data_IF_611944271854
#
_entry.id   IF_611944271854
#
_cell.length_a   1.000
_cell.length_b   1.000
_cell.length_c   1.000
_cell.angle_alpha   90.00
_cell.angle_beta   90.00
_cell.angle_gamma   90.00
#
_symmetry.space_group_name_H-M   'P 1'
#
loop_
_entity.id
_entity.type
_entity.pdbx_description
1 polymer ?
#
# COMPACT_ATOMS: atom_id res chain seq x y z
N UNK A 1 -9.72 -0.62 -10.97
CA UNK A 1 -9.73 -1.53 -9.13
C UNK A 1 -10.73 -1.76 -8.38
N UNK A 2 -11.06 -3.12 -8.10
CA UNK A 2 -12.43 -3.50 -7.50
C UNK A 2 -12.23 -3.18 -6.08
N UNK A 3 -12.84 -1.95 -5.21
CA UNK A 3 -12.89 -1.96 -3.99
C UNK A 3 -13.25 -3.05 -3.04
N UNK A 4 -12.84 -3.96 -2.00
CA UNK A 4 -13.42 -5.36 -1.74
C UNK A 4 -14.07 -4.87 -0.07
N UNK A 5 -13.66 -3.73 0.59
CA UNK A 5 -14.30 -3.27 1.33
C UNK A 5 -12.92 -3.05 2.74
N UNK A 6 -14.08 -3.16 3.77
CA UNK A 6 -12.66 -2.95 5.27
C UNK A 6 -12.52 -3.83 5.80
N UNK A 7 -11.27 -4.38 5.96
CA UNK A 7 -10.62 -5.41 6.69
C UNK A 7 -10.25 -5.08 7.93
N UNK A 8 -10.75 -6.11 8.86
CA UNK A 8 -9.96 -5.38 10.49
C UNK A 8 -9.56 -6.03 11.11
N UNK A 9 -8.31 -5.99 12.01
CA UNK A 9 -7.18 -6.95 12.22
C UNK A 9 -7.85 -6.85 13.72
N UNK A 10 -7.79 -8.14 14.15
CA UNK A 10 -8.17 -8.71 15.16
C UNK A 10 -6.93 -8.58 16.79
N UNK A 11 -7.39 -8.81 17.86
CA UNK A 11 -6.58 -8.89 18.92
C UNK A 11 -5.45 -9.68 18.88
N UNK A 12 -5.86 -11.04 17.80
CA UNK A 12 -4.97 -12.18 17.59
C UNK A 12 -3.72 -11.95 16.21
N UNK A 13 -3.90 -10.61 15.91
CA UNK A 13 -3.17 -10.85 14.57
C UNK A 13 -3.51 -10.91 13.04
N UNK A 14 -5.15 -11.53 13.59
CA UNK A 14 -5.90 -12.31 12.31
C UNK A 14 -6.37 -11.30 11.54
N UNK A 15 -6.53 -10.83 10.44
CA UNK A 15 -7.19 -9.74 9.41
C UNK A 15 -8.99 -10.85 8.98
N UNK A 16 -9.86 -10.12 9.37
CA UNK A 16 -10.54 -10.07 9.12
C UNK A 16 -11.22 -9.96 7.22
N UNK A 17 -11.59 -10.33 6.74
CA UNK A 17 -11.38 -9.91 5.01
C UNK A 17 -13.12 -9.52 4.95
N UNK A 18 -13.70 -8.74 4.40
CA UNK A 18 -15.17 -8.52 4.05
C UNK A 18 -15.33 -9.67 2.69
N UNK A 19 -16.74 -10.08 3.21
CA UNK A 19 -17.41 -10.99 2.69
C UNK A 19 -17.02 -11.03 0.85
N UNK A 20 -17.12 -9.36 0.59
CA UNK A 20 -16.78 -9.76 -1.29
C UNK A 20 -15.68 -10.11 -1.36
N UNK A 21 -14.59 -10.51 -0.57
CA UNK A 21 -13.62 -10.77 -1.11
C UNK A 21 -13.61 -12.29 -1.55
N UNK A 22 -14.36 -13.02 -1.39
CA UNK A 22 -14.33 -14.47 -1.29
C UNK A 22 -15.01 -14.90 -2.72
N UNK A 23 -16.20 -13.81 -3.55
CA UNK A 23 -16.40 -13.58 -4.52
C UNK A 23 -15.37 -12.91 -5.76
N UNK A 24 -14.47 -12.29 -5.23
CA UNK A 24 -13.12 -12.18 -6.21
C UNK A 24 -12.31 -12.82 -6.45
N UNK A 25 -12.35 -14.21 -5.58
CA UNK A 25 -11.24 -15.43 -5.85
C UNK A 25 -10.86 -16.05 -7.09
N UNK A 26 -10.11 -14.63 -7.69
CA UNK A 26 -9.47 -14.99 -9.03
C UNK A 26 -8.05 -15.49 -8.55
N UNK A 27 -7.46 -14.83 -7.09
CA UNK A 27 -6.01 -15.62 -7.25
C UNK A 27 -6.32 -16.41 -5.69
N UNK A 28 -5.20 -18.00 -5.78
CA UNK A 28 -5.69 -18.62 -4.55
C UNK A 28 -4.38 -17.82 -3.50
N UNK A 29 -3.41 -16.88 -3.78
CA UNK A 29 -2.38 -15.78 -2.52
C UNK A 29 -2.24 -14.38 -3.00
N UNK A 30 -2.46 -13.46 -2.54
CA UNK A 30 -2.32 -12.64 -2.07
C UNK A 30 -1.02 -11.78 -1.60
N UNK A 31 0.24 -10.55 -1.89
CA UNK A 31 1.03 -9.88 -0.95
C UNK A 31 0.43 -8.78 -0.59
N UNK A 32 0.82 -8.76 1.01
CA UNK A 32 0.39 -7.72 2.00
C UNK A 32 1.07 -6.46 1.84
N UNK A 33 0.35 -5.57 1.25
CA UNK A 33 1.46 -3.87 1.35
C UNK A 33 0.54 -3.29 2.59
N UNK A 34 0.98 -2.82 3.78
CA UNK A 34 0.40 -1.72 4.97
C UNK A 34 1.00 -0.61 4.34
N UNK A 35 -0.23 0.47 4.18
CA UNK A 35 0.22 2.16 3.45
C UNK A 35 -0.13 3.04 4.50
N UNK A 36 0.13 3.61 5.43
CA UNK A 36 -0.61 4.81 6.03
C UNK A 36 -1.72 4.21 7.06
N UNK A 37 -1.83 2.69 7.71
CA UNK A 37 -3.11 2.03 8.37
C UNK A 37 -3.70 1.28 7.31
N UNK A 38 -3.52 1.49 6.29
CA UNK A 38 -4.47 0.65 5.82
C UNK A 38 -3.87 -0.36 4.60
N UNK A 39 -4.29 -1.76 5.11
CA UNK A 39 -3.75 -2.65 4.14
C UNK A 39 -4.25 -3.08 2.90
N UNK A 40 -3.34 -3.01 1.85
CA UNK A 40 -3.81 -3.10 0.52
C UNK A 40 -3.32 -5.01 0.13
N UNK A 41 -4.02 -5.44 -0.64
CA UNK A 41 -3.91 -6.67 -1.36
C UNK A 41 -3.80 -6.90 -2.55
N UNK A 42 -2.46 -7.33 -3.13
CA UNK A 42 -1.92 -6.81 -4.64
C UNK A 42 -1.73 -8.74 -5.19
N UNK A 43 -2.03 -9.22 -6.14
CA UNK A 43 -1.38 -10.08 -6.92
C UNK A 43 -0.53 -10.41 -7.02
N UNK A 44 0.26 -11.72 -6.63
CA UNK A 44 1.76 -12.30 -7.13
C UNK A 44 1.77 -12.45 -8.08
N UNK A 45 3.01 -12.07 -8.84
CA UNK A 45 4.46 -11.71 -8.32
C UNK A 45 4.33 -10.19 -8.03
N UNK A 46 4.80 -9.47 -7.08
CA UNK A 46 5.00 -8.12 -6.66
C UNK A 46 6.53 -7.67 -7.33
N UNK A 47 6.36 -7.12 -8.01
CA UNK A 47 8.32 -6.76 -8.45
C UNK A 47 8.68 -5.69 -7.73
N UNK A 48 9.26 -6.43 -6.50
CA UNK A 48 10.19 -5.66 -5.12
C UNK A 48 11.31 -4.85 -5.81
N UNK A 49 12.09 -4.87 -6.82
CA UNK A 49 12.76 -4.05 -7.22
C UNK A 49 11.98 -2.91 -7.75
N UNK A 50 10.85 -2.93 -8.57
CA UNK A 50 10.16 -1.61 -9.36
C UNK A 50 10.01 -0.91 -7.64
N UNK A 51 9.61 -1.34 -6.93
CA UNK A 51 9.06 -0.66 -5.62
C UNK A 51 9.94 -0.18 -5.07
N UNK A 52 11.59 -0.67 -4.37
CA UNK A 52 12.09 -0.24 -3.87
C UNK A 52 13.07 1.14 -5.28
N UNK A 53 12.85 1.00 -5.91
CA UNK A 53 13.02 2.06 -7.10
C UNK A 53 11.97 3.44 -6.96
N UNK A 54 10.69 3.18 -6.81
CA UNK A 54 9.33 3.62 -6.36
C UNK A 54 9.93 4.76 -5.57
N UNK A 55 10.05 3.86 -4.04
CA UNK A 55 10.41 4.70 -2.74
C UNK A 55 11.67 5.59 -2.91
N UNK A 56 12.65 5.11 -3.64
CA UNK A 56 13.62 5.67 -3.74
C UNK A 56 14.02 7.28 -4.47
N UNK A 57 12.91 7.20 -5.27
CA UNK A 57 12.52 8.18 -6.17
C UNK A 57 11.44 9.07 -5.54
N UNK A 58 10.92 8.62 -4.94
CA UNK A 58 9.58 9.57 -4.08
C UNK A 58 10.20 10.19 -2.56
N UNK A 59 11.42 9.11 -2.25
CA UNK A 59 11.88 10.20 -1.13
C UNK A 59 12.78 11.63 -1.46
N UNK A 60 13.48 11.35 -2.89
CA UNK A 60 14.53 12.35 -3.54
C UNK A 60 13.27 13.68 -4.09
N UNK A 61 12.09 12.67 -4.47
CA UNK A 61 11.40 14.32 -4.64
C UNK A 61 10.57 14.85 -3.54
N UNK A 62 10.27 14.48 -2.67
CA UNK A 62 9.67 14.95 -0.83
C UNK A 62 10.49 15.66 -0.89
N UNK A 63 12.31 15.13 -1.01
CA UNK A 63 13.39 15.89 0.01
C UNK A 63 13.38 17.49 -0.75
N UNK A 64 13.59 17.45 -2.31
CA UNK A 64 13.48 18.63 -3.56
C UNK A 64 12.52 19.19 -3.62
N UNK A 65 11.18 19.16 -2.87
CA UNK A 65 10.22 19.56 -2.89
C UNK A 65 9.95 20.65 -1.63
N UNK A 66 10.70 20.18 -0.44
CA UNK A 66 10.82 20.32 0.59
C UNK A 66 12.01 21.46 0.71
N UNK A 67 13.07 21.39 0.15
CA UNK A 67 13.76 22.72 0.08
C UNK A 67 13.51 23.54 -1.00
N UNK A 68 12.90 23.44 -1.83
CA UNK A 68 11.53 24.65 -2.66
C UNK A 68 10.73 25.20 -1.73
N UNK A 69 10.45 24.91 -0.58
CA UNK A 69 8.90 25.61 0.13
C UNK A 69 9.38 26.25 1.47
N UNK A 70 10.88 25.55 1.40
CA UNK A 70 11.99 26.56 2.89
C UNK A 70 12.43 28.00 1.84
N UNK A 71 12.44 27.99 0.82
CA UNK A 71 12.60 29.19 0.19
C UNK A 71 11.82 30.21 0.00
N UNK A 72 10.99 29.89 -0.03
CA UNK A 72 9.31 30.73 -0.65
C UNK A 72 8.75 31.09 1.18
N UNK A 73 9.07 30.62 2.29
CA UNK A 73 8.86 31.00 3.64
C UNK A 73 9.86 32.49 3.95
N UNK A 74 10.00 33.57 3.16
CA UNK A 74 10.91 34.26 3.26
C UNK A 74 10.11 35.60 2.68
#
# INVERSE_FOLDING_TARGET
MKYLGIAKREKDQSITMPDSFKESSQWDSYEVIEVGGDILLIPPPLDKERLARIEKLTKISIEEHRKTLKGLAK
#
